data_IF_373507734285
#
_entry.id   IF_373507734285
#
_cell.length_a   1.000
_cell.length_b   1.000
_cell.length_c   1.000
_cell.angle_alpha   90.00
_cell.angle_beta   90.00
_cell.angle_gamma   90.00
#
_symmetry.space_group_name_H-M   'P 1'
#
loop_
_entity.id
_entity.type
_entity.pdbx_description
1 polymer ?
#
# COMPACT_ATOMS: atom_id res chain seq x y z
N UNK A 1 3.15 -17.92 31.32
CA UNK A 1 2.59 -18.44 29.50
C UNK A 1 3.86 -18.47 29.12
N UNK A 2 5.03 -19.02 28.90
CA UNK A 2 5.74 -19.37 28.34
C UNK A 2 6.32 -20.39 27.57
N UNK A 3 5.73 -20.21 26.00
CA UNK A 3 5.42 -21.53 25.56
C UNK A 3 5.04 -21.57 24.14
N UNK A 4 5.54 -20.62 23.63
CA UNK A 4 5.47 -20.53 22.26
C UNK A 4 6.08 -19.28 20.93
N UNK A 5 7.54 -19.18 21.64
CA UNK A 5 8.15 -19.01 21.19
C UNK A 5 8.88 -20.29 20.23
N UNK A 6 8.25 -20.29 19.27
CA UNK A 6 8.62 -21.31 18.26
C UNK A 6 9.80 -20.71 17.50
N UNK A 7 11.16 -21.39 17.83
CA UNK A 7 12.37 -20.80 16.43
C UNK A 7 11.80 -21.18 15.12
N UNK A 8 10.90 -19.72 14.99
CA UNK A 8 10.95 -19.29 13.42
C UNK A 8 12.10 -19.32 12.81
N UNK A 9 12.72 -20.27 11.68
CA UNK A 9 13.85 -20.31 11.09
C UNK A 9 14.48 -18.71 11.20
N UNK A 10 15.63 -18.21 10.48
CA UNK A 10 15.90 -16.51 10.27
C UNK A 10 15.17 -16.98 8.54
N UNK A 11 14.41 -15.71 8.48
CA UNK A 11 13.54 -15.51 7.20
C UNK A 11 14.85 -15.28 6.46
N UNK A 12 15.38 -15.99 5.39
CA UNK A 12 16.54 -15.37 4.63
C UNK A 12 16.11 -14.20 3.93
N UNK A 13 16.20 -12.86 3.82
CA UNK A 13 15.50 -11.82 2.47
C UNK A 13 15.31 -12.59 1.50
N UNK A 14 16.53 -13.10 0.76
CA UNK A 14 16.20 -13.50 -1.03
C UNK A 14 15.02 -14.40 -0.97
N UNK A 15 14.48 -15.29 0.24
CA UNK A 15 13.42 -16.31 0.01
C UNK A 15 11.96 -15.09 0.25
N UNK A 16 12.36 -13.96 1.26
CA UNK A 16 11.30 -13.66 1.26
C UNK A 16 11.52 -12.15 0.29
N UNK A 17 11.83 -12.02 -0.75
CA UNK A 17 11.86 -11.30 -1.85
C UNK A 17 11.17 -11.79 -2.82
N UNK A 18 12.02 -13.35 -2.89
CA UNK A 18 11.30 -14.47 -4.10
C UNK A 18 9.39 -14.63 -3.50
N UNK A 19 9.26 -14.52 -2.78
CA UNK A 19 7.72 -14.52 -1.70
C UNK A 19 7.33 -13.40 -2.59
N UNK A 20 7.54 -12.32 -2.53
CA UNK A 20 6.83 -11.17 -2.33
C UNK A 20 6.93 -11.22 -4.16
N UNK A 21 8.13 -11.79 -5.25
CA UNK A 21 7.74 -11.04 -6.58
C UNK A 21 6.63 -12.38 -6.97
N UNK A 22 6.86 -13.53 -6.14
CA UNK A 22 5.47 -14.66 -6.40
C UNK A 22 4.05 -13.95 -6.57
N UNK A 23 3.97 -13.15 -4.99
CA UNK A 23 2.76 -13.03 -4.72
C UNK A 23 2.05 -11.42 -5.76
N UNK A 24 3.38 -10.80 -6.27
CA UNK A 24 3.16 -9.85 -7.35
C UNK A 24 2.83 -10.61 -8.27
N UNK A 25 3.71 -11.63 -8.98
CA UNK A 25 3.34 -11.73 -9.94
C UNK A 25 1.43 -13.05 -10.06
N UNK A 26 1.19 -13.87 -9.12
CA UNK A 26 -0.09 -13.66 -8.83
C UNK A 26 -1.31 -12.69 -8.51
N UNK A 27 -0.73 -11.25 -8.03
CA UNK A 27 -1.77 -10.26 -8.34
C UNK A 27 -2.06 -9.89 -9.95
N UNK A 28 -1.26 -9.82 -10.81
CA UNK A 28 -1.11 -9.82 -11.81
C UNK A 28 -1.61 -10.81 -12.74
N UNK A 29 -1.67 -11.77 -12.65
CA UNK A 29 -2.15 -13.13 -13.30
C UNK A 29 -3.99 -12.76 -12.49
N UNK A 30 -4.21 -12.73 -11.40
CA UNK A 30 -5.70 -12.63 -10.99
C UNK A 30 -6.47 -11.56 -11.86
N UNK A 31 -5.51 -10.28 -12.03
CA UNK A 31 -6.24 -9.04 -12.39
C UNK A 31 -6.56 -9.29 -14.26
N UNK A 32 -5.69 -9.78 -15.13
CA UNK A 32 -5.72 -10.65 -15.95
C UNK A 32 -6.96 -11.56 -15.96
N UNK A 33 -6.98 -12.39 -15.46
CA UNK A 33 -8.48 -13.67 -14.82
C UNK A 33 -9.74 -12.64 -14.77
N UNK A 34 -9.50 -11.40 -13.88
CA UNK A 34 -10.43 -11.24 -13.91
C UNK A 34 -11.57 -9.97 -15.07
N UNK A 35 -10.69 -9.61 -15.34
CA UNK A 35 -10.89 -9.02 -17.42
C UNK A 35 -11.32 -9.94 -18.31
N UNK A 36 -10.86 -11.25 -18.08
CA UNK A 36 -11.15 -12.45 -19.03
C UNK A 36 -12.49 -12.77 -18.45
N UNK A 37 -13.02 -13.02 -17.34
CA UNK A 37 -14.02 -13.44 -17.19
C UNK A 37 -15.00 -11.83 -17.01
N UNK A 38 -14.51 -11.23 -17.22
CA UNK A 38 -15.88 -10.20 -17.29
C UNK A 38 -15.97 -10.22 -19.00
N UNK A 39 -15.12 -9.87 -20.19
CA UNK A 39 -15.17 -9.97 -20.85
C UNK A 39 -15.79 -11.65 -21.62
N UNK A 40 -15.58 -12.51 -21.48
CA UNK A 40 -16.41 -13.94 -21.61
C UNK A 40 -17.50 -13.69 -21.10
N UNK A 41 -17.62 -12.84 -20.10
CA UNK A 41 -19.47 -12.91 -18.85
C UNK A 41 -20.21 -11.97 -20.22
N UNK A 42 -19.42 -10.84 -20.62
CA UNK A 42 -19.71 -9.54 -21.98
C UNK A 42 -20.97 -10.87 -22.97
N UNK A 43 -19.31 -11.40 -23.41
CA UNK A 43 -19.74 -11.99 -24.78
C UNK A 43 -21.12 -12.97 -24.31
N UNK A 44 -20.72 -13.81 -23.47
CA UNK A 44 -22.28 -14.94 -23.73
C UNK A 44 -23.29 -14.26 -23.47
N UNK A 45 -23.16 -13.39 -22.33
CA UNK A 45 -24.64 -12.43 -22.21
C UNK A 45 -25.15 -11.62 -22.54
N UNK A 46 -24.58 -10.87 -23.46
CA UNK A 46 -25.25 -9.47 -24.33
C UNK A 46 -24.82 -9.46 -25.95
N UNK A 47 -23.56 -10.58 -26.41
CA UNK A 47 -23.31 -10.42 -27.82
C UNK A 47 -23.59 -11.49 -28.31
N UNK A 48 -24.68 -12.60 -27.47
CA UNK A 48 -24.63 -13.97 -27.90
C UNK A 48 -23.22 -14.68 -28.68
N UNK A 49 -22.21 -14.27 -28.12
CA UNK A 49 -21.02 -15.00 -29.09
C UNK A 49 -21.26 -16.71 -28.89
N UNK A 50 -20.68 -17.45 -29.60
CA UNK A 50 -20.72 -18.57 -29.91
C UNK A 50 -22.14 -19.60 -30.21
N UNK A 51 -23.64 -18.33 -30.68
CA UNK A 51 -24.39 -19.11 -31.04
C UNK A 51 -24.32 -18.59 -32.06
N UNK A 52 -25.47 -19.45 -33.15
CA UNK A 52 -25.77 -19.06 -34.45
C UNK A 52 -26.07 -17.59 -35.04
N UNK A 53 -26.66 -16.91 -33.82
CA UNK A 53 -27.24 -15.46 -33.85
C UNK A 53 -26.16 -14.25 -34.00
N UNK A 54 -25.07 -14.92 -33.21
CA UNK A 54 -23.86 -14.10 -32.90
C UNK A 54 -22.71 -14.37 -33.55
N UNK A 55 -21.64 -13.10 -33.50
CA UNK A 55 -20.13 -13.42 -33.75
C UNK A 55 -19.44 -14.58 -33.30
N UNK A 56 -18.81 -14.99 -34.32
CA UNK A 56 -17.93 -16.75 -34.02
C UNK A 56 -16.86 -16.74 -33.24
N UNK A 57 -16.30 -15.22 -32.74
CA UNK A 57 -15.46 -14.67 -31.75
C UNK A 57 -15.72 -14.07 -30.84
N UNK A 58 -15.19 -14.08 -29.70
CA UNK A 58 -15.66 -13.37 -28.88
C UNK A 58 -14.70 -11.95 -27.98
N UNK A 59 -15.36 -10.79 -29.25
CA UNK A 59 -14.98 -9.66 -28.92
C UNK A 59 -14.80 -8.93 -27.62
N UNK A 60 -15.50 -8.93 -27.03
CA UNK A 60 -15.28 -8.27 -25.87
C UNK A 60 -14.21 -8.98 -24.99
N UNK A 61 -14.27 -10.18 -25.20
CA UNK A 61 -12.98 -10.93 -24.08
C UNK A 61 -11.55 -10.54 -24.94
N UNK A 62 -11.17 -9.99 -26.09
CA UNK A 62 -10.25 -9.52 -27.06
C UNK A 62 -10.08 -8.22 -26.35
N UNK A 63 -11.18 -7.34 -26.78
CA UNK A 63 -11.06 -6.11 -26.08
C UNK A 63 -10.72 -5.90 -24.63
N UNK A 64 -11.30 -6.93 -23.44
CA UNK A 64 -11.01 -7.20 -22.09
C UNK A 64 -9.61 -7.45 -21.49
N UNK A 65 -8.98 -8.45 -22.90
CA UNK A 65 -7.70 -8.76 -22.67
C UNK A 65 -6.82 -7.49 -23.06
N UNK A 66 -6.69 -6.68 -24.15
CA UNK A 66 -6.05 -5.88 -24.72
C UNK A 66 -6.02 -4.62 -23.59
N UNK A 67 -6.92 -4.29 -23.02
CA UNK A 67 -7.24 -3.39 -22.25
C UNK A 67 -6.85 -3.55 -20.77
N UNK A 68 -7.28 -5.25 -20.23
CA UNK A 68 -6.30 -5.52 -18.83
C UNK A 68 -4.53 -5.55 -18.99
N UNK A 69 -4.18 -6.09 -20.40
CA UNK A 69 -2.64 -5.89 -20.42
C UNK A 69 -2.80 -4.46 -20.46
N UNK A 70 -2.96 -3.82 -21.14
CA UNK A 70 -2.41 -1.91 -20.96
C UNK A 70 -2.36 -1.52 -19.67
N UNK A 71 -3.68 -1.88 -18.86
CA UNK A 71 -3.59 -1.67 -17.62
C UNK A 71 -2.82 -2.00 -16.40
N UNK A 72 -2.47 -3.38 -16.91
CA UNK A 72 -1.32 -3.89 -16.03
C UNK A 72 0.36 -3.06 -16.08
N UNK A 73 0.45 -3.25 -17.58
CA UNK A 73 2.05 -2.48 -17.58
C UNK A 73 1.90 -1.42 -17.55
N UNK A 74 0.93 -0.12 -17.57
CA UNK A 74 0.72 1.23 -17.18
C UNK A 74 1.27 0.79 -15.48
N UNK A 75 0.23 0.36 -14.99
CA UNK A 75 0.20 0.32 -13.37
C UNK A 75 1.73 -0.45 -12.87
N UNK A 76 2.73 -0.88 -13.69
CA UNK A 76 3.64 -1.90 -13.66
C UNK A 76 4.97 -0.80 -13.58
N UNK A 77 4.96 0.06 -14.75
CA UNK A 77 6.07 1.21 -14.96
C UNK A 77 5.39 2.45 -14.54
N UNK A 78 4.18 3.01 -14.28
CA UNK A 78 4.15 4.50 -14.46
C UNK A 78 3.07 4.11 -13.17
N UNK A 79 2.92 3.36 -11.95
CA UNK A 79 2.03 3.04 -10.77
C UNK A 79 2.48 3.98 -9.99
N UNK A 80 3.65 3.72 -9.46
CA UNK A 80 4.32 4.85 -8.37
C UNK A 80 4.20 6.54 -8.59
N UNK A 81 4.09 6.71 -10.14
CA UNK A 81 3.94 8.22 -10.30
C UNK A 81 2.16 8.54 -10.14
N UNK A 82 1.34 7.59 -10.52
CA UNK A 82 -0.14 7.45 -10.27
C UNK A 82 -0.17 7.79 -8.76
N UNK A 83 0.53 7.12 -7.78
CA UNK A 83 0.40 7.37 -6.65
C UNK A 83 0.15 8.79 -6.12
N UNK A 84 1.72 9.10 -6.06
CA UNK A 84 2.10 10.32 -6.10
C UNK A 84 1.75 11.20 -6.24
N UNK A 85 1.06 11.01 -7.77
CA UNK A 85 0.19 12.12 -8.46
C UNK A 85 -1.04 12.56 -7.34
N UNK A 86 -1.49 11.70 -7.22
CA UNK A 86 -2.89 11.08 -6.29
C UNK A 86 -2.35 11.66 -5.17
N UNK A 87 -1.74 11.84 -4.53
CA UNK A 87 -1.39 12.15 -3.57
C UNK A 87 -1.06 13.35 -3.08
N UNK A 88 -0.68 14.52 -4.44
CA UNK A 88 -0.08 15.45 -4.42
C UNK A 88 1.19 15.73 -3.94
N UNK A 89 2.23 15.04 -4.48
CA UNK A 89 3.55 14.62 -4.11
C UNK A 89 4.23 15.92 -5.35
N UNK A 90 5.24 16.76 -4.21
CA UNK A 90 5.91 17.98 -5.35
C UNK A 90 7.43 17.29 -5.40
N UNK A 91 8.33 17.41 -6.33
CA UNK A 91 9.48 16.88 -6.11
C UNK A 91 10.64 18.00 -4.85
N UNK A 92 11.22 17.28 -4.78
CA UNK A 92 12.42 18.25 -3.76
C UNK A 92 12.93 19.59 -4.02
N UNK A 93 12.47 20.71 -3.21
CA UNK A 93 13.08 22.37 -3.96
C UNK A 93 13.95 22.22 -2.90
N UNK A 94 15.97 22.06 -3.21
CA UNK A 94 16.89 22.15 -2.55
C UNK A 94 17.05 23.80 -1.74
N UNK A 95 16.32 24.68 -2.25
CA UNK A 95 16.39 25.93 -1.77
C UNK A 95 16.61 25.59 -0.33
N UNK A 96 15.55 24.95 -0.08
CA UNK A 96 14.55 24.80 1.68
C UNK A 96 15.46 24.33 2.28
N UNK A 97 15.68 24.77 3.36
CA UNK A 97 16.45 24.25 4.49
C UNK A 97 16.42 22.88 4.64
N UNK A 98 14.84 22.39 4.90
CA UNK A 98 14.07 21.17 5.57
C UNK A 98 14.66 20.10 4.23
N UNK A 99 13.95 20.48 3.15
CA UNK A 99 14.40 19.74 2.07
C UNK A 99 15.66 19.45 1.76
N UNK A 100 16.82 20.07 1.89
CA UNK A 100 18.09 20.02 1.93
C UNK A 100 18.92 19.08 3.18
N UNK A 101 18.24 18.66 4.02
CA UNK A 101 18.15 18.14 4.99
C UNK A 101 17.47 16.67 5.17
N UNK A 102 16.73 16.99 4.25
CA UNK A 102 15.55 15.31 3.90
C UNK A 102 16.44 14.93 3.18
N UNK A 103 17.46 15.59 2.08
CA UNK A 103 17.83 14.85 0.73
C UNK A 103 18.97 14.49 1.79
N UNK A 104 19.67 14.84 2.08
CA UNK A 104 20.70 14.06 2.87
C UNK A 104 21.07 13.60 3.87
N UNK A 105 19.64 13.10 4.56
CA UNK A 105 19.20 11.94 5.24
C UNK A 105 18.51 10.75 4.62
N UNK A 106 18.17 11.11 3.51
CA UNK A 106 17.88 9.95 2.16
C UNK A 106 19.07 9.05 1.87
N UNK A 107 20.64 10.21 1.15
CA UNK A 107 21.45 9.78 0.83
C UNK A 107 22.31 8.85 1.98
N UNK A 108 22.40 9.25 3.34
CA UNK A 108 22.64 8.56 4.14
C UNK A 108 22.36 7.45 4.77
N UNK A 109 20.65 7.01 4.30
CA UNK A 109 20.22 6.04 4.66
C UNK A 109 20.16 4.97 3.18
N UNK A 110 20.27 5.75 2.10
CA UNK A 110 20.55 4.54 0.77
C UNK A 110 21.79 4.26 0.88
N UNK A 111 23.03 5.62 1.33
CA UNK A 111 24.39 4.93 1.50
C UNK A 111 24.70 3.11 2.84
N UNK A 112 23.67 3.53 3.60
CA UNK A 112 23.63 2.49 5.12
C UNK A 112 22.97 1.08 4.23
N UNK A 113 22.17 1.25 3.76
CA UNK A 113 21.38 0.00 3.11
C UNK A 113 21.63 -0.59 2.09
N UNK A 114 22.73 0.16 1.27
CA UNK A 114 23.14 -0.05 0.08
C UNK A 114 22.44 -0.25 -1.02
N UNK A 115 21.02 0.66 -0.82
CA UNK A 115 20.13 0.88 -2.24
C UNK A 115 20.50 2.05 -3.36
N UNK A 116 19.96 1.67 -4.39
CA UNK A 116 20.45 3.09 -5.15
C UNK A 116 18.91 4.16 -4.22
N UNK A 117 20.01 5.13 -5.18
CA UNK A 117 19.59 6.84 -4.22
C UNK A 117 17.79 6.23 -5.07
N UNK A 118 16.86 6.46 -4.04
CA UNK A 118 15.34 6.93 -4.20
C UNK A 118 15.01 7.84 -5.07
N UNK A 119 14.03 8.23 -5.47
CA UNK A 119 13.37 9.96 -5.90
C UNK A 119 13.11 9.98 -4.44
N UNK A 120 12.73 11.85 -4.43
CA UNK A 120 12.44 12.07 -2.96
C UNK A 120 11.34 13.06 -3.37
N UNK A 121 10.22 12.31 -2.62
CA UNK A 121 9.01 13.47 -2.98
C UNK A 121 8.75 14.49 -1.35
N UNK A 122 8.12 15.80 -1.30
CA UNK A 122 7.86 15.81 -0.27
C UNK A 122 6.13 16.32 -0.67
N UNK A 123 5.16 15.64 0.53
CA UNK A 123 3.56 16.30 0.09
C UNK A 123 3.58 17.45 1.45
N UNK A 124 2.73 18.56 0.90
CA UNK A 124 1.97 19.33 1.57
C UNK A 124 0.95 19.15 2.92
N UNK A 125 1.07 18.56 3.51
CA UNK A 125 -0.11 17.83 4.72
C UNK A 125 0.69 17.92 5.53
N UNK A 126 -0.13 18.64 6.97
CA UNK A 126 0.58 18.88 8.40
C UNK A 126 0.10 17.24 8.80
N UNK A 127 -0.42 16.29 8.40
CA UNK A 127 -0.48 15.25 9.14
C UNK A 127 0.88 14.45 8.96
N UNK A 128 1.75 13.98 10.19
CA UNK A 128 2.77 13.54 10.17
C UNK A 128 3.31 12.32 9.55
N UNK A 129 3.50 12.09 7.81
CA UNK A 129 3.46 10.70 7.24
C UNK A 129 5.17 10.26 6.45
N UNK A 130 5.18 9.29 6.10
CA UNK A 130 6.30 8.96 4.80
C UNK A 130 5.68 7.49 4.29
N UNK A 131 5.94 7.00 3.12
CA UNK A 131 6.18 6.21 2.32
C UNK A 131 6.71 5.56 1.60
N UNK A 132 7.59 4.04 0.75
CA UNK A 132 7.74 4.14 -0.16
C UNK A 132 7.02 3.52 -0.99
N UNK A 133 7.36 3.43 -2.73
CA UNK A 133 6.80 2.91 -3.54
C UNK A 133 7.54 2.77 -5.01
N UNK A 134 7.11 2.11 -5.82
CA UNK A 134 7.96 1.46 -6.92
C UNK A 134 7.66 0.37 -7.63
N UNK A 135 8.51 0.11 -8.60
CA UNK A 135 8.26 -1.14 -8.86
C UNK A 135 9.69 -2.05 -8.65
N UNK A 136 10.88 -1.94 -8.09
CA UNK A 136 12.01 -2.36 -8.21
C UNK A 136 13.09 -1.24 -7.04
N UNK A 137 14.13 -1.65 -6.45
CA UNK A 137 14.98 -0.88 -6.10
C UNK A 137 15.58 0.25 -6.31
N UNK A 138 15.83 -0.08 -7.90
CA UNK A 138 16.03 1.06 -8.81
C UNK A 138 15.33 2.23 -9.10
N UNK A 139 13.92 1.75 -9.10
CA UNK A 139 12.66 2.82 -9.74
C UNK A 139 12.20 3.02 -8.21
N UNK A 140 12.93 2.80 -6.79
CA UNK A 140 12.18 3.41 -5.51
C UNK A 140 11.74 4.64 -5.68
N UNK A 141 10.44 5.44 -4.87
CA UNK A 141 10.61 6.43 -4.62
C UNK A 141 10.11 6.64 -3.42
N UNK A 142 10.76 7.63 -2.36
CA UNK A 142 10.12 7.86 -0.70
C UNK A 142 9.67 9.68 -0.83
N UNK A 143 8.34 9.25 -0.09
CA UNK A 143 8.17 10.34 0.03
C UNK A 143 7.38 10.73 1.55
N UNK A 144 7.77 12.14 2.13
CA UNK A 144 7.43 12.78 3.36
C UNK A 144 6.36 13.86 3.09
N UNK A 145 5.67 13.54 4.28
CA UNK A 145 4.70 15.26 4.63
C UNK A 145 5.62 16.53 5.28
N UNK A 146 5.06 17.51 4.83
CA UNK A 146 5.36 18.25 5.75
C UNK A 146 5.41 18.24 6.58
N UNK A 147 4.16 17.81 7.59
CA UNK A 147 4.28 17.57 9.12
C UNK A 147 5.01 16.38 9.47
N UNK A 148 5.51 15.61 9.35
CA UNK A 148 6.77 14.75 9.84
C UNK A 148 8.33 15.73 9.61
N UNK A 149 8.27 16.53 8.35
CA UNK A 149 9.65 17.35 8.46
C UNK A 149 9.84 18.36 9.91
N UNK A 150 8.34 18.86 10.19
CA UNK A 150 8.35 19.95 11.14
C UNK A 150 8.33 19.44 12.61
N UNK A 151 7.65 18.14 12.61
CA UNK A 151 7.30 17.10 14.12
C UNK A 151 8.88 16.70 14.61
N UNK A 152 9.19 15.65 13.07
CA UNK A 152 10.78 15.12 13.33
C UNK A 152 12.03 15.55 13.40
N UNK A 153 12.85 15.19 14.60
CA UNK A 153 14.22 15.60 14.33
C UNK A 153 14.91 15.06 13.29
N UNK A 154 16.14 15.32 13.30
CA UNK A 154 17.34 14.46 11.81
C UNK A 154 17.41 12.92 12.44
N UNK A 155 17.01 12.64 13.65
CA UNK A 155 17.91 11.31 13.87
C UNK A 155 16.52 10.18 14.14
N UNK A 156 15.00 11.18 14.18
CA UNK A 156 13.94 10.42 14.02
C UNK A 156 13.58 9.88 12.72
N UNK A 157 13.87 11.47 12.10
CA UNK A 157 13.72 11.58 10.24
C UNK A 157 14.37 10.25 10.17
N UNK A 158 16.09 9.92 10.16
CA UNK A 158 16.67 9.14 9.67
C UNK A 158 16.21 7.79 9.94
N UNK A 159 15.46 7.46 11.28
CA UNK A 159 14.48 6.02 12.18
C UNK A 159 13.26 5.68 10.51
N UNK A 160 13.09 6.81 10.43
CA UNK A 160 11.98 6.35 9.63
C UNK A 160 11.98 6.44 8.01
N UNK A 161 13.37 7.43 7.52
CA UNK A 161 13.35 6.43 5.97
C UNK A 161 14.09 5.47 6.26
N UNK A 162 14.85 5.07 7.37
CA UNK A 162 15.69 3.74 7.36
C UNK A 162 14.31 2.61 7.14
N UNK A 163 13.11 2.71 7.90
CA UNK A 163 12.16 1.99 7.69
C UNK A 163 11.79 1.82 6.21
N UNK A 164 11.87 2.94 5.80
CA UNK A 164 10.76 3.37 3.91
C UNK A 164 11.86 2.34 3.04
N UNK A 165 13.61 2.26 3.51
CA UNK A 165 14.51 1.84 2.64
C UNK A 165 14.54 0.43 2.97
N UNK A 166 14.10 0.03 4.13
CA UNK A 166 13.91 -1.28 4.48
C UNK A 166 12.94 -2.33 3.36
N UNK A 167 11.76 -1.74 2.97
CA UNK A 167 10.53 -2.27 2.11
C UNK A 167 11.19 -1.88 0.87
N UNK A 168 11.95 -0.76 0.44
CA UNK A 168 12.62 -1.02 -0.46
C UNK A 168 13.34 -1.95 -0.81
N UNK A 169 14.39 -2.38 0.24
CA UNK A 169 15.24 -3.35 -0.09
C UNK A 169 14.75 -4.70 0.23
N UNK A 170 13.87 -4.52 0.62
CA UNK A 170 12.95 -6.19 1.10
C UNK A 170 11.86 -6.62 -0.50
N UNK A 171 11.77 -6.18 -1.52
CA UNK A 171 11.05 -5.58 -2.64
C UNK A 171 9.64 -5.62 -2.11
N UNK A 172 9.63 -5.01 -0.66
CA UNK A 172 7.64 -4.82 -0.62
C UNK A 172 7.13 -3.77 -1.63
N UNK A 173 7.73 -2.81 -1.68
CA UNK A 173 7.10 -1.55 -2.66
C UNK A 173 6.11 -2.21 -3.61
N UNK A 174 6.69 -3.20 -4.44
CA UNK A 174 6.30 -3.62 -6.04
C UNK A 174 4.65 -3.98 -5.73
N UNK A 175 4.66 -5.07 -4.22
CA UNK A 175 3.41 -5.15 -3.96
C UNK A 175 2.40 -4.84 -3.19
N UNK A 176 3.49 -3.29 -2.55
CA UNK A 176 2.65 -2.16 -2.20
C UNK A 176 1.66 -1.38 -3.02
N UNK A 177 2.30 -0.93 -4.10
CA UNK A 177 2.42 -0.53 -5.68
C UNK A 177 0.84 -1.31 -6.01
N UNK A 178 0.96 -2.59 -6.08
CA UNK A 178 0.38 -3.15 -6.99
C UNK A 178 -1.09 -3.20 -6.32
N UNK A 179 -0.94 -3.89 -5.20
CA UNK A 179 -1.99 -3.39 -4.35
C UNK A 179 -3.12 -2.32 -3.75
N UNK A 180 -2.15 -1.16 -4.18
CA UNK A 180 -3.03 0.52 -4.03
C UNK A 180 -3.32 0.82 -5.07
N UNK A 181 -2.89 0.54 -6.38
CA UNK A 181 -3.33 0.47 -7.66
C UNK A 181 -4.86 -0.23 -7.75
N UNK A 182 -4.66 -1.19 -7.88
CA UNK A 182 -5.86 -2.32 -7.41
C UNK A 182 -6.97 -2.21 -6.77
N UNK A 183 -6.82 -1.14 -5.44
CA UNK A 183 -7.73 -1.11 -4.40
C UNK A 183 -8.74 0.18 -5.17
N UNK A 184 -7.28 1.68 -5.31
CA UNK A 184 -7.95 2.85 -5.92
C UNK A 184 -8.81 2.46 -7.55
N UNK A 185 -8.65 1.43 -8.59
CA UNK A 185 -9.60 1.27 -9.29
C UNK A 185 -10.77 0.20 -9.07
N UNK A 186 -10.31 -0.56 -7.81
CA UNK A 186 -11.87 -0.66 -7.33
C UNK A 186 -13.07 0.28 -6.82
N UNK A 187 -12.05 1.19 -5.83
CA UNK A 187 -13.05 1.86 -5.75
C UNK A 187 -13.71 2.97 -6.83
N UNK A 188 -13.27 3.16 -7.43
CA UNK A 188 -13.12 4.13 -8.93
C UNK A 188 -14.50 3.53 -9.57
N UNK A 189 -14.48 1.74 -9.91
CA UNK A 189 -15.75 0.89 -10.25
C UNK A 189 -16.65 1.13 -9.95
N UNK A 190 -16.43 1.19 -8.45
CA UNK A 190 -17.15 1.01 -7.25
C UNK A 190 -18.31 2.31 -7.22
N UNK A 191 -17.47 3.26 -7.40
CA UNK A 191 -17.98 5.02 -7.33
C UNK A 191 -18.88 4.90 -8.96
N UNK A 192 -18.59 4.82 -10.14
CA UNK A 192 -19.17 4.74 -11.25
C UNK A 192 -20.13 3.83 -11.54
N UNK A 193 -20.15 2.77 -10.71
CA UNK A 193 -21.21 1.40 -10.31
C UNK A 193 -22.35 2.32 -9.45
N UNK A 194 -22.01 2.65 -8.76
CA UNK A 194 -23.15 3.31 -7.82
C UNK A 194 -23.87 4.76 -8.46
N UNK A 195 -22.92 5.50 -9.09
CA UNK A 195 -23.44 6.61 -9.69
C UNK A 195 -24.44 6.47 -10.88
N UNK A 196 -24.32 5.23 -11.70
CA UNK A 196 -24.81 4.34 -13.00
C UNK A 196 -26.25 3.83 -12.13
N UNK A 197 -25.95 3.06 -10.94
CA UNK A 197 -27.46 2.83 -10.52
C UNK A 197 -28.22 3.60 -10.20
N UNK A 198 -27.66 4.96 -9.77
CA UNK A 198 -28.66 5.99 -9.19
C UNK A 198 -29.40 7.01 -10.36
N UNK A 199 -28.50 6.99 -11.49
CA UNK A 199 -29.23 7.26 -13.11
C UNK A 199 -30.75 6.32 -13.09
N UNK A 200 -29.69 4.97 -13.08
CA UNK A 200 -31.48 4.30 -13.60
C UNK A 200 -32.38 4.25 -12.95
N UNK A 201 -32.39 4.03 -11.65
CA UNK A 201 -33.05 4.64 -10.77
C UNK A 201 -34.21 5.81 -11.16
N UNK A 202 -33.88 6.89 -11.43
CA UNK A 202 -34.12 7.80 -12.07
C UNK A 202 -35.03 7.83 -13.19
N UNK A 203 -34.77 6.76 -13.76
CA UNK A 203 -35.42 6.63 -15.27
C UNK A 203 -35.67 5.53 -15.08
N UNK A 204 -37.12 5.58 -14.42
CA UNK A 204 -37.91 4.31 -14.16
C UNK A 204 -39.31 4.36 -15.57
N UNK A 205 -38.48 3.83 -16.53
CA UNK A 205 -39.28 3.92 -17.84
C UNK A 205 -38.51 2.52 -18.92
N UNK A 206 -37.34 2.16 -19.15
CA UNK A 206 -36.37 1.66 -20.21
C UNK A 206 -36.04 0.40 -19.42
N UNK A 207 -36.82 -1.04 -19.59
CA UNK A 207 -36.58 -2.11 -19.28
C UNK A 207 -35.02 -2.08 -20.52
N UNK A 208 -33.73 -2.81 -19.87
CA UNK A 208 -32.69 -2.75 -20.57
C UNK A 208 -31.32 -2.82 -20.47
N UNK A 209 -30.96 -1.55 -20.12
CA UNK A 209 -29.44 -1.00 -19.06
C UNK A 209 -29.39 -1.53 -17.91
N UNK A 210 -29.79 -1.83 -16.73
CA UNK A 210 -29.70 -2.11 -15.34
C UNK A 210 -28.93 -3.60 -15.49
N UNK A 211 -29.18 -4.21 -16.21
CA UNK A 211 -28.02 -5.49 -16.82
C UNK A 211 -26.76 -5.51 -17.29
N UNK A 212 -26.06 -4.61 -17.42
CA UNK A 212 -24.49 -4.28 -18.35
C UNK A 212 -24.13 -3.25 -16.38
N UNK A 213 -24.45 -3.08 -15.39
CA UNK A 213 -23.68 -2.68 -14.34
C UNK A 213 -23.99 -3.74 -13.03
N UNK A 214 -24.82 -5.22 -13.41
CA UNK A 214 -25.05 -5.92 -12.36
C UNK A 214 -23.96 -6.88 -12.15
N UNK A 215 -23.07 -7.21 -13.89
CA UNK A 215 -21.48 -7.98 -13.68
C UNK A 215 -20.72 -7.41 -12.77
N UNK A 216 -20.37 -6.27 -13.08
CA UNK A 216 -18.90 -5.65 -12.81
C UNK A 216 -19.50 -5.84 -11.17
N UNK A 217 -20.76 -5.41 -10.22
CA UNK A 217 -21.10 -5.44 -9.13
C UNK A 217 -20.91 -6.86 -8.95
N UNK A 218 -21.00 -7.72 -9.15
CA UNK A 218 -21.15 -9.08 -8.94
C UNK A 218 -20.04 -9.91 -9.16
N UNK A 219 -19.20 -9.31 -9.71
CA UNK A 219 -17.37 -9.72 -9.92
C UNK A 219 -16.70 -9.13 -8.80
N UNK A 220 -17.10 -7.69 -8.26
CA UNK A 220 -16.34 -6.88 -7.15
C UNK A 220 -16.88 -7.94 -5.78
N UNK A 221 -18.17 -8.38 -5.86
CA UNK A 221 -18.69 -9.44 -4.58
C UNK A 221 -17.81 -10.68 -4.86
N UNK A 222 -17.72 -11.09 -5.74
CA UNK A 222 -17.12 -12.48 -5.76
C UNK A 222 -15.43 -12.60 -5.70
N UNK A 223 -14.85 -11.44 -6.42
CA UNK A 223 -13.31 -11.04 -5.81
C UNK A 223 -13.28 -10.52 -4.23
N UNK A 224 -13.92 -9.82 -4.07
CA UNK A 224 -14.22 -9.35 -2.47
C UNK A 224 -13.22 -9.94 -1.63
N UNK A 225 -13.19 -11.26 -1.18
CA UNK A 225 -12.34 -12.17 -0.17
C UNK A 225 -11.26 -12.44 -0.89
N UNK A 226 -10.52 -12.51 -2.08
CA UNK A 226 -9.83 -12.23 -2.45
C UNK A 226 -8.72 -11.01 -2.11
N UNK A 227 -8.94 -9.70 -2.72
CA UNK A 227 -8.78 -8.46 -2.35
C UNK A 227 -8.88 -8.00 -1.04
N UNK A 228 -9.37 -8.79 -0.17
CA UNK A 228 -8.89 -8.87 1.70
C UNK A 228 -7.68 -9.50 1.64
N UNK A 229 -7.83 -10.71 1.08
CA UNK A 229 -6.46 -11.64 1.60
C UNK A 229 -5.12 -10.71 0.85
N UNK A 230 -5.24 -9.81 -0.17
CA UNK A 230 -4.29 -9.38 -0.97
C UNK A 230 -3.52 -8.10 -0.13
N UNK A 231 -4.49 -7.28 0.55
CA UNK A 231 -4.89 -6.30 1.17
C UNK A 231 -3.85 -6.97 2.53
N UNK A 232 -5.13 -8.17 3.30
CA UNK A 232 -4.02 -8.51 4.63
C UNK A 232 -2.75 -9.11 4.65
N UNK A 233 -2.43 -9.50 2.86
CA UNK A 233 -0.57 -9.68 3.09
C UNK A 233 -0.03 -8.11 2.98
N UNK A 234 -0.57 -7.09 2.18
CA UNK A 234 -0.04 -6.19 2.33
C UNK A 234 0.41 -5.17 3.78
N UNK A 235 -0.61 -5.66 4.16
CA UNK A 235 -0.51 -5.26 5.02
C UNK A 235 0.25 -6.24 6.47
N UNK A 236 1.25 -6.93 6.37
CA UNK A 236 1.30 -7.89 7.39
C UNK A 236 2.54 -7.16 8.59
N UNK A 237 2.16 -7.31 9.78
CA UNK A 237 2.94 -7.02 10.91
C UNK A 237 4.43 -8.05 10.70
N UNK A 238 4.31 -9.01 10.21
CA UNK A 238 5.64 -9.41 10.22
C UNK A 238 6.97 -9.19 9.11
N UNK A 239 6.23 -7.83 8.39
CA UNK A 239 6.87 -7.41 7.30
C UNK A 239 6.90 -5.57 8.27
N UNK A 240 6.37 -5.32 8.86
CA UNK A 240 7.03 -4.02 9.97
C UNK A 240 7.85 -4.17 10.97
N UNK A 241 7.70 -5.63 11.48
CA UNK A 241 8.48 -5.72 12.49
C UNK A 241 9.91 -6.19 12.06
N UNK A 242 10.46 -6.59 10.90
CA UNK A 242 11.46 -6.50 10.23
C UNK A 242 11.96 -5.36 9.58
N UNK A 243 11.02 -4.67 8.69
CA UNK A 243 11.41 -3.12 8.59
C UNK A 243 11.64 -2.25 9.77
N UNK A 244 11.33 -2.49 10.72
CA UNK A 244 11.75 -1.75 12.22
C UNK A 244 13.52 -2.17 12.60
N UNK A 245 13.56 -3.42 12.69
CA UNK A 245 15.11 -4.33 12.84
C UNK A 245 15.95 -3.90 11.62
N UNK A 246 15.25 -3.87 10.23
CA UNK A 246 16.42 -3.43 9.16
C UNK A 246 16.71 -2.07 9.39
N UNK A 247 15.69 -1.06 9.38
CA UNK A 247 15.88 0.25 10.11
C UNK A 247 17.18 0.45 10.67
N UNK A 248 16.81 -0.32 12.27
CA UNK A 248 17.61 -0.31 13.03
C UNK A 248 19.11 -0.54 13.05
N UNK A 249 19.19 -1.69 11.80
CA UNK A 249 20.53 -2.18 11.27
C UNK A 249 20.93 -1.26 10.55
N UNK A 250 20.40 -0.58 9.87
CA UNK A 250 21.12 1.12 8.80
C UNK A 250 21.27 2.34 9.49
N UNK A 251 20.62 2.46 10.48
CA UNK A 251 20.69 3.62 11.80
C UNK A 251 21.39 3.26 12.61
N UNK A 252 21.65 2.37 13.24
CA UNK A 252 21.83 1.82 14.73
C UNK A 252 21.70 2.38 15.83
N UNK A 253 20.69 3.29 15.68
CA UNK A 253 19.89 3.49 16.44
C UNK A 253 18.19 3.50 16.71
N UNK A 254 18.29 2.26 17.59
CA UNK A 254 17.03 1.62 17.74
C UNK A 254 16.11 3.03 18.17
N UNK A 255 16.74 3.85 19.31
CA UNK A 255 15.46 4.98 19.91
C UNK A 255 15.05 6.19 18.95
N UNK A 256 16.19 6.39 17.78
CA UNK A 256 15.50 7.58 16.97
C UNK A 256 14.30 7.40 16.58
N UNK A 257 14.05 5.88 15.53
CA UNK A 257 12.41 5.19 15.18
C UNK A 257 11.59 4.87 16.28
N UNK A 258 11.79 4.60 17.28
CA UNK A 258 10.63 4.08 18.74
C UNK A 258 10.19 5.95 19.14
N UNK A 259 10.97 6.76 19.16
CA UNK A 259 10.72 8.58 19.22
C UNK A 259 10.33 8.84 18.52
N UNK A 260 10.03 8.71 16.86
CA UNK A 260 9.54 8.85 15.59
C UNK A 260 7.81 8.06 15.89
N UNK A 261 7.96 7.22 15.91
CA UNK A 261 6.72 6.42 16.19
C UNK A 261 5.81 7.12 17.43
N UNK A 262 6.13 7.62 18.74
CA UNK A 262 5.81 7.73 19.50
C UNK A 262 5.25 9.36 19.01
N UNK A 263 6.07 10.12 18.41
CA UNK A 263 5.88 11.56 18.18
C UNK A 263 4.62 11.60 17.10
N UNK A 264 5.06 10.26 16.24
CA UNK A 264 3.52 10.39 14.86
C UNK A 264 2.45 9.55 15.58
N UNK A 265 2.21 9.31 16.30
CA UNK A 265 0.81 8.51 17.41
C UNK A 265 0.25 9.78 17.67
N UNK A 266 1.29 10.19 18.53
CA UNK A 266 0.55 11.38 19.31
C UNK A 266 -0.35 12.59 19.10
N UNK A 267 0.36 12.60 17.47
CA UNK A 267 0.40 14.11 16.55
C UNK A 267 -1.06 13.75 15.68
N UNK A 268 -1.33 12.66 15.84
CA UNK A 268 -2.89 12.06 15.12
C UNK A 268 -3.50 12.85 14.85
N UNK A 269 -3.57 13.52 13.46
CA UNK A 269 -4.06 14.34 12.72
C UNK A 269 -4.66 13.44 11.43
N UNK A 270 -5.83 13.35 10.73
CA UNK A 270 -6.30 12.90 9.27
C UNK A 270 -5.62 13.47 8.18
N UNK A 271 -4.81 12.84 7.38
CA UNK A 271 -4.45 12.49 6.14
C UNK A 271 -5.48 13.31 5.31
N UNK A 272 -5.64 14.35 4.42
CA UNK A 272 -6.94 14.49 4.02
C UNK A 272 -7.09 13.97 2.49
N UNK A 273 -5.64 13.99 1.81
CA UNK A 273 -5.61 13.44 0.51
C UNK A 273 -5.85 11.70 0.72
N UNK A 274 -5.32 11.00 1.81
CA UNK A 274 -5.09 9.94 1.57
C UNK A 274 -6.61 9.13 1.64
N UNK A 275 -6.71 8.06 1.15
CA UNK A 275 -7.93 7.00 0.98
C UNK A 275 -7.98 6.16 1.49
N UNK A 276 -9.02 5.23 1.22
CA UNK A 276 -8.67 3.44 1.87
C UNK A 276 -7.81 2.95 0.91
N UNK A 277 -7.89 3.00 -0.46
CA UNK A 277 -6.67 2.16 -1.06
C UNK A 277 -5.50 2.71 -1.10
N UNK A 278 -4.88 3.89 -0.53
CA UNK A 278 -3.31 4.31 -0.19
C UNK A 278 -3.04 4.18 1.24
N UNK A 279 -3.93 4.22 2.22
CA UNK A 279 -3.75 4.09 3.46
C UNK A 279 -2.81 3.45 4.19
N UNK A 280 -2.87 2.18 3.43
CA UNK A 280 -1.88 0.48 3.77
C UNK A 280 -0.26 0.95 3.37
N UNK A 281 -0.05 2.10 2.50
CA UNK A 281 1.69 2.61 2.03
C UNK A 281 2.02 3.20 3.11
N UNK A 282 0.78 4.19 4.32
CA UNK A 282 1.66 4.96 4.91
C UNK A 282 2.52 4.27 5.99
N UNK A 283 3.52 4.75 6.79
CA UNK A 283 4.21 4.96 8.14
C UNK A 283 3.24 4.08 9.37
N UNK A 284 2.11 5.40 9.39
CA UNK A 284 1.00 5.07 10.00
C UNK A 284 -0.10 5.48 9.53
N UNK A 285 -1.23 4.13 9.74
CA UNK A 285 -2.07 4.31 9.20
C UNK A 285 -2.86 5.87 9.15
N UNK A 286 -3.15 6.62 8.21
CA UNK A 286 -3.80 7.74 8.14
C UNK A 286 -5.00 8.10 8.29
N UNK A 287 -6.02 7.22 8.45
CA UNK A 287 -7.08 7.20 8.37
C UNK A 287 -8.27 6.50 9.84
N UNK A 288 -6.49 6.53 10.74
CA UNK A 288 -7.23 6.49 12.07
C UNK A 288 -8.57 6.18 12.52
N UNK A 289 -9.47 5.73 12.78
CA UNK A 289 -10.41 5.13 14.18
C UNK A 289 -9.90 5.03 15.18
N UNK A 290 -10.79 5.76 16.50
CA UNK A 290 -10.63 5.13 17.79
C UNK A 290 -10.43 3.86 18.08
N UNK A 291 -10.75 2.79 17.31
CA UNK A 291 -10.86 1.54 17.53
C UNK A 291 -9.37 1.19 17.27
N UNK A 292 -8.45 1.75 16.46
CA UNK A 292 -6.92 0.84 16.44
C UNK A 292 -5.87 1.32 17.50
N UNK A 293 -6.48 2.02 18.56
CA UNK A 293 -6.01 2.29 19.87
C UNK A 293 -6.38 1.20 20.87
N UNK A 294 -6.99 0.24 20.53
CA UNK A 294 -7.46 -0.84 21.67
C UNK A 294 -6.96 -2.03 21.14
N UNK A 295 -6.14 -2.38 23.04
CA UNK A 295 -5.70 -3.74 23.33
C UNK A 295 -6.99 -4.74 23.29
N UNK A 296 -6.84 -5.81 22.76
CA UNK A 296 -7.22 -7.13 22.54
C UNK A 296 -7.87 -7.52 21.15
N UNK A 297 -8.11 -9.17 21.47
CA UNK A 297 -8.33 -10.28 20.39
C UNK A 297 -9.53 -9.65 19.79
N UNK A 298 -10.33 -9.46 19.91
CA UNK A 298 -11.10 -8.81 18.77
C UNK A 298 -10.90 -7.24 17.93
N UNK A 299 -9.75 -6.79 18.82
CA UNK A 299 -9.71 -5.09 17.82
C UNK A 299 -8.07 -5.75 17.07
N UNK A 300 -7.47 -6.57 17.62
CA UNK A 300 -6.05 -7.24 16.78
C UNK A 300 -6.62 -7.62 15.27
N UNK A 301 -7.78 -8.28 15.23
CA UNK A 301 -8.18 -9.06 14.01
C UNK A 301 -8.96 -8.11 13.24
N UNK A 302 -8.82 -6.32 13.29
CA UNK A 302 -9.50 -5.32 12.75
C UNK A 302 -8.68 -4.50 12.50
N UNK A 303 -7.59 -4.49 13.65
CA UNK A 303 -6.26 -3.28 13.31
C UNK A 303 -5.20 -3.98 12.13
N UNK A 304 -5.47 -3.04 10.86
CA UNK A 304 -4.69 -3.56 9.83
C UNK A 304 -2.85 -3.42 10.30
N UNK A 305 -2.27 -2.39 10.94
CA UNK A 305 -1.41 -2.73 11.38
C UNK A 305 -1.20 -3.03 12.73
N UNK A 306 0.25 -3.61 12.62
CA UNK A 306 0.91 -3.84 14.49
C UNK A 306 0.36 -2.78 15.32
N UNK A 307 0.42 -2.84 16.60
CA UNK A 307 -0.34 -1.96 17.67
C UNK A 307 1.09 -1.27 17.49
N UNK A 308 1.22 -0.01 17.72
CA UNK A 308 2.58 0.84 17.17
C UNK A 308 3.04 0.93 18.81
N UNK A 309 2.31 0.80 19.96
CA UNK A 309 2.99 0.38 21.10
C UNK A 309 4.06 -0.66 21.01
N UNK A 310 3.51 -1.76 20.27
CA UNK A 310 4.48 -2.96 20.21
C UNK A 310 5.30 -2.90 19.77
N UNK A 311 5.39 -1.94 18.38
CA UNK A 311 6.69 -1.86 18.15
C UNK A 311 7.79 -1.08 18.79
N UNK A 312 7.37 -0.25 19.02
CA UNK A 312 8.38 1.20 20.13
C UNK A 312 8.80 -0.10 21.14
N UNK A 313 7.87 -0.70 21.97
CA UNK A 313 8.31 -1.68 22.89
C UNK A 313 9.31 -2.20 22.32
N UNK A 314 9.48 -3.33 21.48
CA UNK A 314 10.76 -3.99 20.35
C UNK A 314 11.87 -3.01 20.63
N UNK A 315 11.52 -1.99 19.80
CA UNK A 315 12.59 -1.09 19.85
C UNK A 315 13.55 -0.01 20.92
N UNK A 316 12.75 -0.07 22.04
CA UNK A 316 13.56 0.25 23.43
C UNK A 316 14.13 -1.15 23.82
N UNK A 317 13.78 -2.80 23.77
CA UNK A 317 14.48 -3.67 24.00
C UNK A 317 15.89 -4.40 22.86
N UNK A 318 15.61 -3.66 21.60
CA UNK A 318 17.13 -3.60 20.81
C UNK A 318 17.60 -2.29 21.21
N UNK A 319 17.37 -1.36 22.21
CA UNK A 319 17.82 -0.39 22.51
C UNK A 319 18.53 -0.63 24.00
N UNK A 320 18.28 -1.91 24.57
CA UNK A 320 19.07 -2.25 25.77
C UNK A 320 18.23 -1.32 27.20
N UNK A 321 16.84 -1.04 26.94
CA UNK A 321 16.23 -0.64 27.84
C UNK A 321 14.48 -1.31 28.11
N UNK A 322 14.84 -1.28 29.14
CA UNK A 322 13.48 -2.30 29.96
C UNK A 322 12.28 -1.57 29.23
N UNK A 323 11.43 -2.80 28.90
CA UNK A 323 9.87 -2.45 27.55
C UNK A 323 9.33 -2.17 28.53
N UNK A 324 9.05 -1.26 29.56
CA UNK A 324 7.90 -0.48 30.36
C UNK A 324 7.24 0.91 29.89
N UNK A 325 6.37 0.75 28.41
CA UNK A 325 5.37 2.01 29.12
C UNK A 325 4.56 1.96 30.09
N UNK A 326 4.74 3.41 30.74
CA UNK A 326 4.74 3.81 32.22
C UNK A 326 2.86 4.12 31.41
N UNK A 327 1.82 3.26 31.70
CA UNK A 327 0.48 3.36 31.31
C UNK A 327 -0.13 4.53 31.47
#
# INVERSE_FOLDING_TARGET
>A
MAGDLQRREPQDFAERQARNRRVSAGIVLLFIFFFLAVGLSVDYLYLDAFTPSGPPFAIATVVSLILATGITLTSYYQGSELILRSLGAEGLDLQLPEHRELHNVVTEMALASGCPMPKIYVIFDPAPNAFATGRDEQNASVCVTTGLLTLLNREETQGVIAHELAHVRNDDILLMTLVTILLGGIAILSDWAQRSFNVSRSRQGAGGKSALLVIPALLLILFSPLISRLLAMAVSRQREYLADATGVEFTRNPLGLAKALGKIRDAAMPFQLASRGTAHLFFVNPLRRSVDDREGRLADLLSTHPPIARRILLLYQMGGLPGGLKG
#
